data_IF_313448538287
#
_entry.id   IF_313448538287
#
_cell.length_a   1.000
_cell.length_b   1.000
_cell.length_c   1.000
_cell.angle_alpha   90.00
_cell.angle_beta   90.00
_cell.angle_gamma   90.00
#
_symmetry.space_group_name_H-M   'P 1'
#
loop_
_entity.id
_entity.type
_entity.pdbx_description
1 polymer ?
#
# COMPACT_ATOMS: atom_id res chain seq x y z
N UNK A 1 -7.66 2.13 -12.60
CA UNK A 1 -8.88 1.66 -13.04
C UNK A 1 -10.23 1.82 -12.56
N UNK A 2 -11.32 2.55 -12.64
CA UNK A 2 -12.51 2.72 -12.22
C UNK A 2 -13.22 2.01 -11.94
N UNK A 3 -13.98 1.35 -10.78
CA UNK A 3 -14.86 0.39 -10.57
C UNK A 3 -16.19 0.19 -11.54
N UNK A 4 -16.76 -1.03 -12.16
CA UNK A 4 -18.23 -0.86 -12.87
C UNK A 4 -19.12 -1.02 -12.30
N UNK A 5 -19.09 -1.23 -11.27
CA UNK A 5 -19.97 -1.19 -10.02
C UNK A 5 -20.68 0.38 -9.11
N UNK A 6 -19.45 1.29 -9.75
CA UNK A 6 -19.46 2.49 -8.90
C UNK A 6 -20.76 3.61 -9.10
N UNK A 7 -21.32 3.34 -10.70
CA UNK A 7 -22.34 4.10 -11.10
C UNK A 7 -23.74 3.03 -11.34
N UNK A 8 -23.81 1.81 -11.15
CA UNK A 8 -24.61 0.86 -11.14
C UNK A 8 -26.15 0.72 -10.65
N UNK A 9 -26.96 1.10 -11.42
CA UNK A 9 -28.76 1.79 -11.04
C UNK A 9 -29.34 0.17 -10.45
N UNK A 10 -28.45 -0.91 -10.56
CA UNK A 10 -29.30 -2.24 -10.30
C UNK A 10 -28.04 -2.80 -8.64
N UNK A 11 -27.65 -2.02 -8.28
CA UNK A 11 -26.62 -2.21 -7.21
C UNK A 11 -27.60 -2.39 -5.85
N UNK A 12 -27.53 -3.55 -5.03
CA UNK A 12 -27.54 -3.94 -3.91
C UNK A 12 -26.97 -4.41 -2.54
N UNK A 13 -27.63 -3.81 -1.93
CA UNK A 13 -26.21 -4.13 -0.64
C UNK A 13 -25.68 -5.38 -0.76
N UNK A 14 -24.54 -5.56 -0.72
CA UNK A 14 -23.62 -6.73 -0.49
C UNK A 14 -23.48 -7.76 -2.63
N UNK A 15 -24.05 -6.96 -3.44
CA UNK A 15 -24.11 -7.91 -4.48
C UNK A 15 -22.75 -7.92 -5.15
N UNK A 16 -21.19 -7.04 -4.47
CA UNK A 16 -20.23 -7.15 -5.05
C UNK A 16 -19.79 -8.82 -4.94
N UNK A 17 -19.81 -9.45 -3.87
CA UNK A 17 -20.01 -11.02 -3.86
C UNK A 17 -20.10 -11.72 -4.95
N UNK A 18 -20.91 -11.74 -5.93
CA UNK A 18 -21.57 -12.28 -6.41
C UNK A 18 -21.90 -11.35 -8.39
N UNK A 19 -21.23 -10.82 -7.84
CA UNK A 19 -20.73 -9.53 -9.22
C UNK A 19 -20.12 -10.34 -10.20
N UNK A 20 -20.07 -10.60 -11.52
CA UNK A 20 -19.24 -11.22 -12.16
C UNK A 20 -18.53 -9.81 -12.96
N UNK A 21 -18.94 -9.10 -12.77
CA UNK A 21 -18.40 -7.58 -13.35
C UNK A 21 -17.47 -7.04 -12.75
N UNK A 22 -17.87 -7.20 -11.40
CA UNK A 22 -16.73 -6.46 -10.23
C UNK A 22 -15.70 -7.80 -9.92
N UNK A 23 -16.51 -8.75 -10.22
CA UNK A 23 -15.13 -10.25 -9.38
C UNK A 23 -13.75 -9.73 -10.76
N UNK A 24 -14.56 -9.47 -12.14
CA UNK A 24 -13.18 -9.57 -13.24
C UNK A 24 -12.58 -8.70 -13.12
N UNK A 25 -13.34 -7.42 -12.40
CA UNK A 25 -12.78 -6.18 -12.57
C UNK A 25 -11.70 -5.99 -11.67
N UNK A 26 -12.01 -6.49 -10.09
CA UNK A 26 -10.90 -6.96 -9.12
C UNK A 26 -9.47 -8.04 -9.25
N UNK A 27 -10.01 -8.85 -10.28
CA UNK A 27 -8.55 -9.87 -10.90
C UNK A 27 -7.85 -9.26 -11.47
N UNK A 28 -8.22 -7.97 -12.57
CA UNK A 28 -8.02 -7.04 -13.28
C UNK A 28 -7.17 -5.92 -12.30
N UNK A 29 -7.51 -5.57 -11.84
CA UNK A 29 -7.15 -4.73 -10.46
C UNK A 29 -5.92 -5.25 -9.74
N UNK A 30 -5.79 -6.12 -8.99
CA UNK A 30 -5.14 -7.07 -8.24
C UNK A 30 -3.88 -7.92 -8.97
N UNK A 31 -4.10 -8.16 -10.59
CA UNK A 31 -2.99 -8.21 -11.19
C UNK A 31 -1.66 -6.52 -11.40
N UNK A 32 -2.28 -5.56 -11.89
CA UNK A 32 -2.45 -4.40 -12.18
C UNK A 32 -1.55 -3.71 -10.64
N UNK A 33 -2.02 -3.98 -10.00
CA UNK A 33 -1.04 -3.48 -8.64
C UNK A 33 -0.23 -4.77 -7.82
N UNK A 34 0.27 -5.96 -8.59
CA UNK A 34 1.32 -7.19 -8.31
C UNK A 34 2.11 -6.66 -9.52
N UNK A 35 1.65 -6.27 -10.65
CA UNK A 35 2.86 -5.75 -11.50
C UNK A 35 3.03 -4.43 -11.04
N UNK A 36 3.09 -3.51 -10.64
CA UNK A 36 3.11 -1.78 -10.21
C UNK A 36 4.05 -2.28 -9.06
N UNK A 37 3.57 -2.99 -7.63
CA UNK A 37 4.27 -3.04 -6.46
C UNK A 37 5.80 -3.72 -6.83
N UNK A 38 5.77 -4.56 -8.15
CA UNK A 38 6.79 -5.16 -8.37
C UNK A 38 8.29 -4.19 -8.91
N UNK A 39 7.84 -3.32 -9.74
CA UNK A 39 8.01 -1.99 -10.29
C UNK A 39 8.84 -1.57 -9.04
N UNK A 40 8.05 -1.35 -8.29
CA UNK A 40 7.96 -0.16 -7.08
C UNK A 40 9.35 -0.90 -5.92
N UNK A 41 9.45 -1.93 -5.92
CA UNK A 41 10.65 -2.90 -5.22
C UNK A 41 11.43 -2.20 -4.75
N UNK A 42 12.28 -1.75 -5.53
CA UNK A 42 13.89 -0.86 -5.14
C UNK A 42 13.74 0.37 -4.70
N UNK A 43 12.64 1.33 -5.01
CA UNK A 43 12.16 2.20 -4.39
C UNK A 43 11.15 1.94 -3.06
N UNK A 44 10.61 1.36 -2.70
CA UNK A 44 9.97 0.98 -1.52
C UNK A 44 11.21 0.35 -0.40
N UNK A 45 11.80 0.02 -1.04
CA UNK A 45 13.15 -0.54 -0.21
C UNK A 45 14.23 0.51 0.37
N UNK A 46 14.46 1.48 -0.59
CA UNK A 46 15.42 2.61 -0.49
C UNK A 46 14.30 3.16 1.11
N UNK A 47 13.20 3.64 0.63
CA UNK A 47 12.27 4.28 1.39
C UNK A 47 11.96 3.48 3.43
N UNK A 48 11.87 2.08 3.36
CA UNK A 48 11.74 1.23 4.28
C UNK A 48 13.06 1.61 5.10
N UNK A 49 13.94 1.47 4.13
CA UNK A 49 15.17 1.61 5.13
C UNK A 49 15.56 3.49 5.75
N UNK A 50 15.37 3.83 4.79
CA UNK A 50 15.85 5.53 5.02
C UNK A 50 14.62 5.50 6.92
N UNK A 51 13.03 5.40 6.72
CA UNK A 51 12.69 5.26 7.70
C UNK A 51 13.01 4.37 8.73
N UNK A 52 13.40 3.13 8.32
CA UNK A 52 14.19 2.86 9.83
C UNK A 52 15.39 2.99 10.81
N UNK A 53 15.95 3.90 9.49
CA UNK A 53 17.40 4.70 10.53
C UNK A 53 16.62 6.13 11.84
N UNK A 54 15.93 6.52 10.12
CA UNK A 54 15.34 7.89 10.74
C UNK A 54 14.82 7.55 12.36
N UNK A 55 13.88 6.31 12.27
CA UNK A 55 12.87 5.57 13.41
C UNK A 55 14.27 5.80 14.60
N UNK A 56 15.48 5.10 14.56
CA UNK A 56 16.65 4.36 15.28
C UNK A 56 17.15 6.51 15.75
N UNK A 57 17.41 6.47 15.17
CA UNK A 57 17.78 7.60 15.07
C UNK A 57 17.08 8.71 16.01
N UNK A 58 15.73 9.23 16.05
CA UNK A 58 14.78 9.15 17.12
C UNK A 58 15.22 8.70 18.42
N UNK A 59 14.89 7.33 18.50
CA UNK A 59 14.95 7.09 19.14
C UNK A 59 16.82 7.56 20.07
N UNK A 60 17.59 7.86 19.67
CA UNK A 60 18.92 7.66 19.81
C UNK A 60 19.21 9.23 20.45
N UNK A 61 18.14 9.94 19.69
CA UNK A 61 17.80 11.37 20.66
C UNK A 61 17.35 11.63 22.08
N UNK A 62 17.25 10.65 22.43
CA UNK A 62 17.06 10.05 24.15
C UNK A 62 18.34 9.46 24.53
N UNK A 63 19.30 9.30 24.13
CA UNK A 63 20.40 8.73 23.93
C UNK A 63 21.58 10.15 24.41
N UNK A 64 21.52 11.07 25.01
CA UNK A 64 22.59 12.10 25.12
C UNK A 64 23.96 10.88 26.05
N UNK A 65 24.31 10.61 24.80
CA UNK A 65 26.09 10.10 24.82
C UNK A 65 26.65 11.33 25.35
N UNK A 66 26.16 11.52 26.51
CA UNK A 66 27.57 12.99 27.77
C UNK A 66 29.25 12.31 27.46
N UNK A 67 29.74 12.77 26.20
CA UNK A 67 31.01 12.54 26.71
C UNK A 67 31.33 13.29 27.44
N UNK A 68 31.97 13.08 28.47
CA UNK A 68 32.71 13.95 29.46
C UNK A 68 33.82 13.96 29.32
N UNK A 69 34.64 14.87 29.20
CA UNK A 69 36.10 15.30 28.87
C UNK A 69 36.48 15.40 30.00
#
# INVERSE_FOLDING_TARGET
MKPPCRECQFREVGCHSKCESYIQWRVQLDKYNEQKNIQNDASKYIRDNVSTIRHRMRKLKGYSCTVRD
#
